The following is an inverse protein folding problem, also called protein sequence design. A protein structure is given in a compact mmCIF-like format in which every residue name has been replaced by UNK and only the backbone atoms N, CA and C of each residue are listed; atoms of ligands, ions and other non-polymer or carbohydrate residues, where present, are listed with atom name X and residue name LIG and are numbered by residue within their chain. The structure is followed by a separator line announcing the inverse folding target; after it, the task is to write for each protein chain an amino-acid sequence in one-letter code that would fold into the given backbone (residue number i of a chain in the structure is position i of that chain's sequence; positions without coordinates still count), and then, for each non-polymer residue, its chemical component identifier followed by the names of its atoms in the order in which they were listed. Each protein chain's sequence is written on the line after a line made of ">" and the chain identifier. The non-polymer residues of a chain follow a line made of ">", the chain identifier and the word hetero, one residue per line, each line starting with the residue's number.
data_IF_854184485583
#
_entry.id   IF_854184485583
#
_cell.length_a   1.000
_cell.length_b   1.000
_cell.length_c   1.000
_cell.angle_alpha   90.00
_cell.angle_beta   90.00
_cell.angle_gamma   90.00
#
_symmetry.space_group_name_H-M   'P 1'
#
loop_
_entity.id
_entity.type
_entity.pdbx_description
1 polymer ?
#
# COMPACT_ATOMS: atom_id res chain seq x y z
N UNK A 1 0.63 16.40 -8.22
CA UNK A 1 0.94 18.14 -8.94
C UNK A 1 1.04 18.01 -10.57
N UNK A 2 0.32 18.39 -11.33
CA UNK A 2 0.30 18.82 -12.67
C UNK A 2 -0.82 17.62 -13.71
N UNK A 3 -1.98 17.71 -13.28
CA UNK A 3 -3.17 17.81 -14.71
C UNK A 3 -3.02 18.28 -15.26
N UNK A 4 -2.48 18.05 -16.80
CA UNK A 4 -2.98 18.90 -17.96
C UNK A 4 -4.75 18.94 -18.22
N UNK A 5 -4.71 19.76 -18.02
CA UNK A 5 -6.36 19.85 -18.49
C UNK A 5 -6.75 20.06 -19.35
N UNK A 6 -7.18 19.82 -20.22
CA UNK A 6 -7.03 20.35 -21.63
C UNK A 6 -9.20 20.20 -21.98
N UNK A 7 -9.71 21.01 -22.28
CA UNK A 7 -11.00 21.70 -22.23
C UNK A 7 -11.19 21.55 -23.42
N UNK A 8 -12.44 21.14 -24.22
CA UNK A 8 -13.19 21.06 -25.50
C UNK A 8 -14.04 22.14 -25.61
N UNK A 9 -14.06 23.23 -26.54
CA UNK A 9 -14.47 24.17 -26.94
C UNK A 9 -15.55 23.66 -27.74
N UNK A 10 -17.26 23.90 -27.60
CA UNK A 10 -17.56 23.93 -28.59
C UNK A 10 -18.17 24.89 -29.75
N UNK A 11 -17.75 24.56 -30.56
CA UNK A 11 -18.48 25.76 -32.19
C UNK A 11 -19.86 24.93 -32.88
N UNK A 12 -20.88 25.15 -32.48
CA UNK A 12 -22.19 25.39 -32.91
C UNK A 12 -21.80 26.38 -34.68
N UNK A 13 -22.39 26.05 -35.63
CA UNK A 13 -23.48 27.00 -36.33
C UNK A 13 -24.60 26.34 -36.52
N UNK A 14 -25.48 26.58 -36.32
CA UNK A 14 -27.04 26.32 -37.11
C UNK A 14 -27.73 27.13 -37.71
N UNK A 15 -27.66 27.20 -38.67
CA UNK A 15 -29.33 28.67 -39.83
C UNK A 15 -28.50 28.24 -40.89
N UNK A 16 -29.86 28.10 -41.96
CA UNK A 16 -31.60 27.88 -41.90
C UNK A 16 -31.91 28.08 -43.54
N UNK A 17 -32.85 27.53 -43.54
CA UNK A 17 -33.78 27.66 -44.08
C UNK A 17 -34.18 28.70 -45.58
N UNK A 18 -34.42 27.62 -46.51
CA UNK A 18 -35.47 28.61 -47.80
C UNK A 18 -36.21 27.51 -48.38
N UNK A 19 -37.23 26.58 -48.37
CA UNK A 19 -37.73 26.30 -49.60
C UNK A 19 -38.23 27.51 -50.17
N UNK A 20 -38.42 26.79 -51.25
CA UNK A 20 -39.08 27.61 -52.52
C UNK A 20 -39.80 27.05 -53.84
N UNK A 21 -41.05 26.68 -53.65
CA UNK A 21 -41.71 26.00 -54.79
C UNK A 21 -41.47 26.36 -56.57
N UNK A 22 -41.71 25.40 -56.91
CA UNK A 22 -41.11 25.95 -58.53
C UNK A 22 -42.58 26.58 -59.00
N UNK A 23 -41.78 27.37 -59.85
CA UNK A 23 -42.65 28.40 -61.09
C UNK A 23 -42.98 28.15 -62.57
N UNK A 24 -43.78 27.37 -62.46
CA UNK A 24 -44.37 27.55 -63.90
C UNK A 24 -44.23 28.43 -64.59
N UNK A 25 -43.49 28.22 -65.55
CA UNK A 25 -43.41 29.98 -66.92
C UNK A 25 -43.77 28.95 -68.32
N UNK A 26 -44.52 29.18 -69.09
CA UNK A 26 -45.56 28.72 -69.71
C UNK A 26 -45.21 29.12 -71.53
N UNK A 27 -44.92 28.46 -71.96
CA UNK A 27 -44.34 28.60 -72.94
C UNK A 27 -44.68 28.87 -74.13
N UNK A 28 -43.22 29.54 -74.87
CA UNK A 28 -43.30 30.92 -76.23
C UNK A 28 -42.38 30.62 -76.50
N UNK A 29 -41.77 30.17 -77.68
CA UNK A 29 -41.06 30.83 -79.18
C UNK A 29 -39.41 30.22 -78.97
N UNK A 30 -39.45 29.57 -80.01
CA UNK A 30 -38.08 28.98 -80.36
C UNK A 30 -36.73 28.26 -79.76
N UNK A 31 -36.98 26.47 -79.55
CA UNK A 31 -35.85 26.00 -79.44
C UNK A 31 -34.37 26.91 -79.85
N UNK A 32 -33.52 27.08 -78.83
CA UNK A 32 -31.87 27.42 -80.04
C UNK A 32 -31.46 26.60 -80.19
N UNK A 33 -31.69 25.41 -80.27
CA UNK A 33 -31.34 23.83 -80.45
C UNK A 33 -31.37 23.56 -81.54
N UNK A 34 -32.05 24.15 -83.09
CA UNK A 34 -32.07 23.97 -84.41
C UNK A 34 -30.72 24.24 -85.02
N UNK A 35 -29.80 25.10 -84.01
CA UNK A 35 -28.57 25.93 -85.30
C UNK A 35 -27.48 25.47 -85.24
N UNK A 36 -26.91 23.92 -84.87
CA UNK A 36 -26.38 23.11 -84.91
C UNK A 36 -26.66 21.88 -85.79
N UNK A 37 -25.71 21.60 -87.05
CA UNK A 37 -26.19 20.42 -87.93
C UNK A 37 -25.38 19.81 -87.13
N UNK A 38 -25.22 19.05 -86.01
CA UNK A 38 -24.61 17.84 -85.48
C UNK A 38 -25.06 16.85 -86.23
N UNK A 39 -24.69 15.73 -86.74
CA UNK A 39 -24.83 14.44 -87.66
C UNK A 39 -25.24 13.65 -86.61
N UNK A 40 -26.28 13.04 -86.29
CA UNK A 40 -26.67 11.73 -85.75
C UNK A 40 -25.63 10.98 -84.97
N UNK A 41 -24.45 11.00 -85.61
CA UNK A 41 -22.84 10.66 -84.99
C UNK A 41 -22.27 11.85 -83.85
N UNK A 42 -22.65 12.62 -84.25
CA UNK A 42 -21.39 13.55 -83.32
C UNK A 42 -22.61 13.93 -81.48
N UNK A 43 -23.38 13.43 -82.15
CA UNK A 43 -24.72 13.40 -80.76
C UNK A 43 -23.98 12.22 -80.19
N UNK A 44 -24.37 10.91 -80.53
CA UNK A 44 -23.76 10.10 -79.88
C UNK A 44 -22.36 9.76 -79.74
N UNK A 45 -21.65 10.65 -80.57
CA UNK A 45 -20.04 10.89 -79.39
C UNK A 45 -20.11 11.43 -78.18
N UNK A 46 -20.91 12.86 -78.54
CA UNK A 46 -21.26 13.10 -77.02
C UNK A 46 -21.74 12.60 -76.05
N UNK A 47 -22.79 11.87 -76.20
CA UNK A 47 -23.10 11.16 -75.25
C UNK A 47 -22.24 9.96 -74.64
N UNK A 48 -21.36 9.68 -75.69
CA UNK A 48 -20.66 8.61 -75.22
C UNK A 48 -19.46 8.72 -74.35
N UNK A 49 -18.82 10.43 -74.50
CA UNK A 49 -18.04 10.81 -73.49
C UNK A 49 -18.53 10.97 -72.51
N UNK A 50 -20.08 11.44 -72.03
CA UNK A 50 -20.69 11.80 -71.14
C UNK A 50 -20.94 10.60 -69.70
N UNK A 51 -21.20 9.60 -71.00
CA UNK A 51 -20.95 8.27 -70.08
C UNK A 51 -19.35 8.07 -69.32
N UNK A 52 -18.65 7.86 -70.10
CA UNK A 52 -17.46 7.59 -69.93
C UNK A 52 -16.86 8.90 -68.66
N UNK A 53 -17.21 9.68 -68.65
CA UNK A 53 -17.21 10.27 -67.63
C UNK A 53 -17.98 9.91 -66.32
N UNK A 54 -18.81 9.98 -66.38
CA UNK A 54 -20.02 9.54 -65.39
C UNK A 54 -19.34 7.78 -64.68
N UNK A 55 -19.03 7.08 -65.48
CA UNK A 55 -18.17 5.76 -65.20
C UNK A 55 -16.80 6.25 -64.40
N UNK A 56 -16.23 7.39 -65.08
CA UNK A 56 -14.91 7.49 -64.03
C UNK A 56 -14.91 8.08 -63.26
N UNK A 57 -15.92 9.31 -63.24
CA UNK A 57 -16.11 9.65 -61.32
C UNK A 57 -16.60 8.20 -60.42
N UNK A 58 -17.66 7.55 -61.14
CA UNK A 58 -18.37 6.64 -59.86
C UNK A 58 -17.22 5.36 -59.59
N UNK A 59 -16.46 5.21 -60.22
CA UNK A 59 -15.09 4.63 -60.15
C UNK A 59 -13.98 5.65 -58.96
N UNK A 60 -13.85 6.79 -59.27
CA UNK A 60 -13.37 7.29 -58.37
C UNK A 60 -13.89 7.55 -57.15
N UNK A 61 -15.32 7.82 -56.89
CA UNK A 61 -15.98 8.25 -56.18
C UNK A 61 -16.30 6.49 -55.27
N UNK A 62 -15.78 5.35 -55.60
CA UNK A 62 -16.20 4.31 -55.13
C UNK A 62 -14.70 3.83 -54.36
N UNK A 63 -13.34 4.05 -55.16
CA UNK A 63 -12.31 4.06 -54.35
C UNK A 63 -11.89 5.00 -53.07
N UNK A 64 -12.86 6.21 -53.11
CA UNK A 64 -11.92 7.33 -51.95
C UNK A 64 -13.42 6.65 -50.99
N UNK A 65 -14.39 5.81 -51.14
CA UNK A 65 -14.83 5.86 -50.42
C UNK A 65 -14.56 4.45 -49.89
N UNK A 66 -13.78 3.63 -49.97
CA UNK A 66 -13.35 2.51 -49.70
C UNK A 66 -12.00 2.67 -48.82
N UNK A 67 -11.26 3.67 -49.21
CA UNK A 67 -10.34 4.24 -48.61
C UNK A 67 -10.68 4.81 -47.63
N UNK A 68 -11.69 5.91 -47.34
CA UNK A 68 -12.40 6.02 -45.93
C UNK A 68 -12.30 4.76 -45.37
N UNK A 69 -12.96 4.28 -45.65
CA UNK A 69 -13.82 2.82 -45.30
C UNK A 69 -12.51 1.77 -44.21
N UNK A 70 -11.56 1.53 -44.72
CA UNK A 70 -10.57 1.39 -44.29
C UNK A 70 -9.74 1.96 -43.27
N UNK A 71 -9.20 3.23 -43.55
CA UNK A 71 -8.85 4.18 -42.82
C UNK A 71 -9.45 4.34 -41.00
N UNK A 72 -10.90 4.48 -41.62
CA UNK A 72 -12.26 4.30 -40.64
C UNK A 72 -11.97 2.91 -39.66
N UNK A 73 -11.71 2.04 -40.31
CA UNK A 73 -11.48 0.82 -39.42
C UNK A 73 -10.19 1.25 -38.65
N UNK A 74 -9.20 0.90 -39.21
CA UNK A 74 -7.88 1.29 -38.49
C UNK A 74 -7.75 2.31 -37.52
N UNK A 75 -8.57 3.19 -37.58
CA UNK A 75 -8.54 4.24 -36.13
C UNK A 75 -9.60 3.29 -34.96
N UNK A 76 -10.69 3.01 -35.56
CA UNK A 76 -11.42 1.96 -34.45
C UNK A 76 -10.34 0.63 -33.58
N UNK A 77 -9.86 0.18 -34.42
CA UNK A 77 -9.08 -0.69 -33.80
C UNK A 77 -7.73 -0.03 -33.00
N UNK A 78 -7.32 1.14 -33.30
CA UNK A 78 -6.40 1.85 -32.02
C UNK A 78 -6.96 2.59 -31.40
N UNK A 79 -8.26 2.38 -31.55
CA UNK A 79 -8.70 2.93 -30.15
C UNK A 79 -8.97 2.11 -29.20
N UNK A 80 -9.49 0.21 -29.69
CA UNK A 80 -9.42 -0.51 -28.64
C UNK A 80 -8.41 -0.31 -27.88
N UNK A 81 -7.12 -0.68 -28.38
CA UNK A 81 -5.73 -0.99 -27.84
C UNK A 81 -5.61 0.62 -26.79
N UNK A 82 -5.92 1.64 -27.41
CA UNK A 82 -5.66 2.39 -26.75
C UNK A 82 -6.54 2.95 -25.05
N UNK A 83 -8.19 2.20 -25.40
CA UNK A 83 -8.68 1.95 -24.36
C UNK A 83 -8.26 0.75 -23.41
N UNK A 84 -7.62 -0.32 -23.87
CA UNK A 84 -6.87 -1.15 -23.09
C UNK A 84 -5.46 -1.03 -22.22
N UNK A 85 -5.31 -0.32 -23.08
CA UNK A 85 -3.65 0.45 -22.16
C UNK A 85 -3.90 1.31 -21.11
N UNK A 86 -5.16 2.15 -21.36
CA UNK A 86 -5.99 3.20 -20.08
C UNK A 86 -5.95 2.26 -19.08
N UNK A 87 -7.19 1.00 -19.60
CA UNK A 87 -7.45 0.42 -18.62
C UNK A 87 -6.30 -0.56 -17.30
N UNK A 88 -5.57 -0.63 -18.29
CA UNK A 88 -3.56 -1.41 -17.30
C UNK A 88 -3.05 -0.50 -16.68
N UNK A 89 -2.86 0.82 -17.33
CA UNK A 89 -2.41 2.18 -16.67
C UNK A 89 -3.30 2.49 -15.08
N UNK A 90 -4.52 2.39 -15.80
CA UNK A 90 -5.20 2.67 -14.50
C UNK A 90 -5.32 1.54 -13.16
N UNK A 91 -5.59 0.09 -13.62
CA UNK A 91 -5.31 -0.93 -12.42
C UNK A 91 -3.99 -0.78 -11.65
N UNK A 92 -2.55 -0.54 -13.04
CA UNK A 92 -1.53 -0.84 -11.83
C UNK A 92 -1.10 0.41 -10.97
N UNK A 93 -2.00 1.47 -11.58
CA UNK A 93 -2.02 2.72 -10.35
C UNK A 93 -2.47 2.29 -9.36
N UNK A 94 -3.71 1.34 -9.27
CA UNK A 94 -4.84 1.36 -8.51
C UNK A 94 -4.15 -0.19 -7.13
N UNK A 95 -3.33 -0.95 -7.98
CA UNK A 95 -2.48 -1.87 -7.10
C UNK A 95 -1.60 -1.44 -6.21
N UNK A 96 -0.54 -0.44 -7.60
CA UNK A 96 0.58 0.09 -6.74
C UNK A 96 0.22 0.82 -5.20
N UNK A 97 -1.24 1.73 -5.30
CA UNK A 97 -1.56 2.23 -4.13
C UNK A 97 -1.65 1.38 -3.20
N UNK A 98 -2.97 0.34 -3.27
CA UNK A 98 -3.24 -0.77 -2.49
C UNK A 98 -2.09 -1.12 -1.90
N UNK A 99 -1.27 -1.52 -2.61
CA UNK A 99 0.16 -2.34 -1.80
C UNK A 99 0.83 -1.72 -0.76
N UNK A 100 1.00 0.23 -1.06
CA UNK A 100 1.51 0.84 -0.63
C UNK A 100 0.80 1.25 1.15
N UNK A 101 -0.55 1.41 0.77
CA UNK A 101 -1.20 1.48 1.84
C UNK A 101 -1.04 -0.12 2.79
N UNK A 102 -1.17 -1.11 2.27
CA UNK A 102 -1.05 -2.36 3.00
C UNK A 102 0.33 -2.84 3.85
N UNK A 103 1.23 -1.89 2.82
CA UNK A 103 2.46 -1.91 3.37
C UNK A 103 2.86 -0.92 4.52
N UNK A 104 2.24 0.03 4.27
CA UNK A 104 2.40 1.04 5.18
C UNK A 104 1.45 0.86 6.54
N UNK A 105 0.55 0.35 6.49
CA UNK A 105 -0.51 -0.51 7.53
C UNK A 105 0.45 -1.22 8.21
N UNK A 106 1.16 -2.41 8.07
CA UNK A 106 1.62 -3.69 8.36
C UNK A 106 3.06 -3.01 9.43
N UNK A 107 3.55 -1.95 8.75
CA UNK A 107 4.75 -1.15 8.70
C UNK A 107 4.44 -0.45 9.93
N UNK A 108 3.43 -0.10 10.39
CA UNK A 108 3.12 1.20 11.37
C UNK A 108 2.48 -0.01 12.71
N UNK A 109 2.06 -1.58 11.90
CA UNK A 109 1.64 -2.26 13.25
C UNK A 109 2.71 -2.72 13.70
N UNK A 110 4.17 -3.11 13.25
CA UNK A 110 5.32 -3.70 13.19
C UNK A 110 5.71 -2.90 14.12
N UNK A 111 5.27 -1.41 14.12
CA UNK A 111 5.83 -0.15 14.67
C UNK A 111 5.62 -0.46 16.18
N UNK A 112 4.32 -0.67 16.54
CA UNK A 112 3.79 -0.72 17.16
C UNK A 112 4.28 -1.90 18.76
N UNK A 113 3.97 -2.99 17.60
CA UNK A 113 4.23 -4.18 18.48
C UNK A 113 5.96 -4.19 18.69
N UNK A 114 6.82 -3.34 18.26
CA UNK A 114 7.97 -3.33 18.66
C UNK A 114 8.47 -2.35 19.87
N UNK A 115 7.27 -1.30 19.57
CA UNK A 115 7.34 -0.25 21.02
C UNK A 115 6.54 -1.02 22.14
N UNK A 116 5.72 -1.80 22.50
CA UNK A 116 5.11 -3.17 23.48
C UNK A 116 5.84 -3.80 23.99
N UNK A 117 6.62 -4.59 22.79
CA UNK A 117 8.10 -5.36 23.17
C UNK A 117 8.72 -4.85 23.90
N UNK A 118 9.01 -3.53 23.67
CA UNK A 118 10.29 -2.51 24.32
C UNK A 118 9.77 -2.02 25.82
N UNK A 119 8.50 -1.75 25.84
CA UNK A 119 7.64 -1.59 26.79
C UNK A 119 7.85 -2.93 28.42
N UNK A 120 7.44 -3.69 27.87
CA UNK A 120 7.15 -4.87 28.51
C UNK A 120 8.78 -5.48 28.86
N UNK A 121 10.02 -5.45 27.67
CA UNK A 121 11.30 -5.52 28.32
C UNK A 121 11.87 -4.58 29.45
N UNK A 122 11.49 -3.56 29.23
CA UNK A 122 11.81 -2.24 30.48
C UNK A 122 10.81 -2.83 31.87
N UNK A 123 10.09 -3.50 31.82
CA UNK A 123 9.17 -3.50 33.20
C UNK A 123 10.00 -4.73 33.51
N UNK A 124 10.23 -5.44 32.57
CA UNK A 124 10.86 -7.11 33.41
C UNK A 124 11.76 -6.88 33.92
N UNK A 125 13.30 -5.84 33.01
CA UNK A 125 14.07 -5.06 33.52
C UNK A 125 14.52 -4.31 34.78
N UNK A 126 12.96 -3.66 35.32
CA UNK A 126 13.20 -2.90 36.88
C UNK A 126 12.31 -4.00 37.86
N UNK A 127 11.67 -5.25 37.27
CA UNK A 127 11.00 -6.46 38.20
C UNK A 127 12.13 -6.96 38.88
N UNK A 128 13.12 -7.49 37.66
CA UNK A 128 14.68 -8.02 38.26
C UNK A 128 15.37 -7.01 38.91
N UNK A 129 15.22 -5.94 38.71
CA UNK A 129 16.68 -4.56 39.42
C UNK A 129 16.20 -4.83 41.05
N UNK A 130 14.64 -5.33 40.97
CA UNK A 130 14.27 -4.74 42.36
C UNK A 130 14.13 -6.16 43.15
N UNK A 131 14.14 -7.36 42.27
CA UNK A 131 14.52 -8.84 42.95
C UNK A 131 15.99 -8.77 43.25
N UNK A 132 17.02 -8.76 42.40
CA UNK A 132 18.24 -7.96 43.09
C UNK A 132 18.45 -7.42 43.92
N UNK A 133 17.71 -6.30 44.16
CA UNK A 133 17.85 -5.85 45.88
C UNK A 133 17.50 -6.29 46.54
N UNK A 134 16.38 -6.71 46.73
CA UNK A 134 15.83 -7.62 47.75
C UNK A 134 16.29 -8.82 48.55
N UNK A 135 17.19 -9.29 47.15
CA UNK A 135 17.97 -10.37 47.52
C UNK A 135 19.38 -10.20 47.79
N UNK A 136 20.20 -9.08 47.76
CA UNK A 136 20.92 -8.78 48.13
C UNK A 136 20.64 -8.21 50.29
N UNK A 137 19.74 -7.52 50.40
CA UNK A 137 18.98 -6.71 51.54
C UNK A 137 18.76 -8.35 52.40
N UNK A 138 18.31 -9.78 51.61
CA UNK A 138 18.42 -10.77 52.88
C UNK A 138 19.50 -11.44 53.06
N UNK A 139 20.44 -11.15 51.63
CA UNK A 139 21.65 -12.25 51.95
C UNK A 139 22.29 -11.68 53.17
N UNK A 140 22.17 -10.44 53.66
CA UNK A 140 22.77 -9.34 54.51
C UNK A 140 22.53 -10.00 55.48
N UNK A 141 21.03 -9.84 55.94
CA UNK A 141 20.32 -10.28 57.21
C UNK A 141 20.50 -11.73 57.85
N UNK A 142 20.88 -12.91 56.50
CA UNK A 142 20.98 -14.33 56.77
C UNK A 142 23.19 -14.41 57.44
N UNK A 143 23.35 -13.49 56.57
CA UNK A 143 24.94 -13.36 57.09
C UNK A 143 24.97 -12.74 58.75
N UNK A 144 23.96 -12.01 58.91
CA UNK A 144 24.02 -11.41 60.40
C UNK A 144 23.23 -12.52 61.30
N UNK A 145 22.84 -13.43 60.61
CA UNK A 145 22.18 -14.45 61.59
C UNK A 145 23.25 -15.18 61.76
N UNK A 146 23.72 -15.68 61.11
CA UNK A 146 25.16 -16.59 60.91
C UNK A 146 26.09 -16.26 61.89
N UNK A 147 26.74 -14.70 62.00
CA UNK A 147 27.40 -14.21 63.11
C UNK A 147 26.88 -14.92 64.14
N UNK A 148 25.25 -14.19 64.26
CA UNK A 148 24.76 -14.20 65.84
C UNK A 148 24.56 -16.00 66.41
N UNK A 149 24.30 -16.63 65.56
CA UNK A 149 24.50 -17.78 65.97
C UNK A 149 25.88 -18.28 66.13
N UNK A 150 26.88 -18.27 65.65
CA UNK A 150 28.68 -18.40 66.14
C UNK A 150 28.69 -17.43 67.33
N UNK A 151 28.02 -16.20 67.53
CA UNK A 151 28.53 -15.59 68.66
C UNK A 151 27.89 -16.71 70.12
N UNK A 152 26.38 -17.34 70.15
CA UNK A 152 25.56 -18.09 71.01
C UNK A 152 26.67 -18.96 70.90
N UNK A 153 26.64 -19.96 70.06
CA UNK A 153 27.15 -20.96 70.21
C UNK A 153 28.64 -21.24 71.30
N UNK A 154 29.70 -19.69 71.03
CA UNK A 154 31.06 -19.46 71.39
C UNK A 154 30.32 -19.32 73.22
N UNK A 155 29.21 -18.25 73.28
CA UNK A 155 28.31 -17.67 74.78
C UNK A 155 28.15 -19.11 75.49
N UNK A 156 27.62 -20.21 74.85
CA UNK A 156 26.76 -21.56 75.08
C UNK A 156 28.67 -22.26 76.19
N UNK A 157 29.38 -22.40 75.41
CA UNK A 157 30.74 -23.56 74.90
C UNK A 157 31.85 -22.90 76.33
N UNK A 158 31.52 -20.98 76.56
CA UNK A 158 32.31 -20.36 77.26
C UNK A 158 31.58 -20.82 78.50
N UNK A 159 30.38 -21.21 79.10
CA UNK A 159 29.39 -21.14 80.19
C UNK A 159 29.78 -22.76 80.68
N UNK A 160 29.67 -23.47 79.61
CA UNK A 160 30.25 -25.07 79.75
C UNK A 160 31.42 -25.42 80.49
N UNK A 161 32.17 -24.59 80.12
CA UNK A 161 33.84 -24.67 79.96
C UNK A 161 33.87 -24.12 82.08
N UNK A 162 33.12 -22.77 81.97
CA UNK A 162 33.05 -22.68 83.41
C UNK A 162 32.34 -23.51 84.53
N UNK A 163 31.15 -24.36 83.91
CA UNK A 163 30.68 -24.76 84.89
C UNK A 163 31.58 -26.32 85.14
N UNK A 164 32.24 -26.81 84.12
CA UNK A 164 33.07 -28.05 84.41
C UNK A 164 34.14 -27.66 85.25
N UNK A 165 34.63 -26.66 84.94
CA UNK A 165 35.76 -25.70 85.90
C UNK A 165 35.31 -26.07 87.80
N UNK A 166 33.96 -25.44 87.84
CA UNK A 166 33.64 -25.22 89.21
C UNK A 166 33.04 -26.39 89.88
N UNK A 167 32.75 -27.33 88.90
CA UNK A 167 32.35 -28.96 89.22
C UNK A 167 33.73 -29.95 89.51
N UNK A 168 34.92 -29.62 88.76
CA UNK A 168 36.30 -30.06 88.98
C UNK A 168 36.72 -29.60 90.47
N UNK A 169 36.49 -28.01 90.48
CA UNK A 169 36.77 -27.20 91.90
C UNK A 169 36.28 -27.75 93.16
N UNK A 170 35.27 -27.89 93.50
CA UNK A 170 34.18 -28.38 93.89
C UNK A 170 34.40 -30.11 94.31
N UNK A 171 34.80 -30.94 93.30
CA UNK A 171 35.10 -32.48 93.42
C UNK A 171 36.59 -32.65 94.60
N UNK A 172 37.41 -31.32 94.22
CA UNK A 172 38.76 -31.37 94.51
C UNK A 172 38.63 -31.12 96.63
N UNK A 173 37.88 -29.99 96.55
CA UNK A 173 37.68 -29.50 97.56
C UNK A 173 36.62 -30.87 98.96
N UNK A 174 35.99 -31.21 98.33
CA UNK A 174 35.22 -32.37 98.72
C UNK A 174 35.95 -33.46 99.36
N UNK A 175 37.02 -34.09 97.88
CA UNK A 175 37.83 -35.11 98.60
C UNK A 175 38.85 -34.49 99.76
N UNK A 176 39.41 -33.62 99.85
CA UNK A 176 40.11 -32.81 100.88
C UNK A 176 39.56 -33.01 101.98
N UNK A 177 38.18 -32.33 102.03
CA UNK A 177 37.70 -32.74 103.15
C UNK A 177 37.05 -33.84 103.50
N UNK A 178 36.73 -35.05 102.72
CA UNK A 178 36.40 -36.20 103.45
C UNK A 178 38.26 -36.82 103.90
N UNK A 179 39.15 -36.54 103.23
CA UNK A 179 40.78 -37.34 103.72
C UNK A 179 41.71 -36.29 105.07
N UNK A 180 40.29 -35.10 105.67
CA UNK A 180 40.79 -34.90 106.72
C UNK A 180 39.89 -34.85 107.77
N UNK A 181 38.54 -35.96 107.59
CA UNK A 181 37.54 -36.62 108.62
C UNK A 181 38.25 -37.93 108.98
N UNK A 182 38.92 -38.07 107.98
CA UNK A 182 39.18 -39.47 108.36
C UNK A 182 40.57 -39.52 109.50
N UNK A 183 41.44 -38.91 110.01
CA UNK A 183 42.56 -38.48 110.56
C UNK A 183 42.07 -38.40 112.18
#
# INVERSE_FOLDING_TARGET
>A
MNVLNVSPSPQGLFESSMEKAPVSVACGGESPLDGICLSESDKTAVLTLIREEIITKEIEASEWKKKYEETRQEVLEMRKIVAEYEKTIAQMIEDEQRTNMTSQKSFQQLTMEKEQALADLNSVERSLSDLFRRYENLKGVLEGFKKNEEALKKCAQDYLARVKQEEQRYQALKIHAEEKLDK
#
